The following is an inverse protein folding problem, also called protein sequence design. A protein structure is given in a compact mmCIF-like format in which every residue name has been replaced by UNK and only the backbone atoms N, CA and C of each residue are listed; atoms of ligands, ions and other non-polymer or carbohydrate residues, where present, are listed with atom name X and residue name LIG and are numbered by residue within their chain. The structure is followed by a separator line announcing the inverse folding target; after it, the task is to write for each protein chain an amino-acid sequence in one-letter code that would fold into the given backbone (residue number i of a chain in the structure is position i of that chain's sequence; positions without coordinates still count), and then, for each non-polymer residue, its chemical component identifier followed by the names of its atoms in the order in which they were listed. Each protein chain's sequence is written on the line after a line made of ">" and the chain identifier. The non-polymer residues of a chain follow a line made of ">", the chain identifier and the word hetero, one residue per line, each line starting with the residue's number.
data_IF_374620498005
#
_entry.id   IF_374620498005
#
_cell.length_a   1.000
_cell.length_b   1.000
_cell.length_c   1.000
_cell.angle_alpha   90.00
_cell.angle_beta   90.00
_cell.angle_gamma   90.00
#
_symmetry.space_group_name_H-M   'P 1'
#
loop_
_entity.id
_entity.type
_entity.pdbx_description
1 polymer ?
#
# COMPACT_ATOMS: atom_id res chain seq x y z
N UNK A 1 13.90 -23.38 -37.89
CA UNK A 1 12.43 -22.69 -36.94
C UNK A 1 12.31 -21.15 -37.24
N UNK A 2 10.71 -21.34 -37.88
CA UNK A 2 10.18 -19.76 -37.96
C UNK A 2 10.52 -18.67 -36.95
N UNK A 3 11.37 -17.69 -37.23
CA UNK A 3 11.36 -16.81 -36.62
C UNK A 3 10.54 -16.12 -35.89
N UNK A 4 9.99 -16.71 -34.79
CA UNK A 4 8.89 -16.08 -34.02
C UNK A 4 8.65 -14.96 -33.32
N UNK A 5 9.24 -13.98 -33.92
CA UNK A 5 9.80 -12.50 -33.31
C UNK A 5 8.00 -11.89 -32.94
N UNK A 6 8.00 -11.53 -31.48
CA UNK A 6 7.09 -10.76 -31.48
C UNK A 6 7.33 -9.67 -31.80
N UNK A 7 6.17 -8.63 -32.20
CA UNK A 7 6.34 -7.18 -32.83
C UNK A 7 5.36 -6.92 -31.58
N UNK A 8 5.73 -6.17 -30.09
CA UNK A 8 4.75 -4.99 -29.49
C UNK A 8 4.21 -3.62 -30.21
N UNK A 9 2.62 -3.80 -30.45
CA UNK A 9 1.94 -2.46 -30.70
C UNK A 9 2.13 -1.39 -29.45
N UNK A 10 1.45 -0.49 -29.68
CA UNK A 10 1.41 0.59 -28.81
C UNK A 10 0.34 0.61 -27.97
N UNK A 11 -0.31 0.17 -28.52
CA UNK A 11 -1.77 -0.63 -28.20
C UNK A 11 -1.44 -1.30 -26.86
N UNK A 12 -0.34 -2.40 -26.94
CA UNK A 12 -0.24 -3.17 -26.39
C UNK A 12 0.19 -2.86 -25.21
N UNK A 13 1.23 -1.86 -25.26
CA UNK A 13 1.78 -1.59 -24.40
C UNK A 13 1.37 -0.38 -23.70
N UNK A 14 0.22 0.28 -23.89
CA UNK A 14 -0.86 0.83 -22.75
C UNK A 14 -1.33 -0.10 -22.09
N UNK A 15 -1.92 -0.76 -23.19
CA UNK A 15 -2.69 -2.69 -21.77
C UNK A 15 -1.87 -2.90 -20.71
N UNK A 16 -0.51 -3.53 -21.20
CA UNK A 16 0.56 -3.77 -20.35
C UNK A 16 0.78 -3.03 -19.08
N UNK A 17 0.86 -1.36 -19.55
CA UNK A 17 1.37 -0.83 -18.65
C UNK A 17 -0.23 -0.60 -17.64
N UNK A 18 -1.10 -0.27 -18.33
CA UNK A 18 -2.72 0.13 -17.60
C UNK A 18 -2.49 -1.26 -16.22
N UNK A 19 -2.84 -2.45 -16.95
CA UNK A 19 -3.00 -3.60 -16.00
C UNK A 19 -1.89 -4.00 -15.08
N UNK A 20 -0.60 -3.47 -15.37
CA UNK A 20 0.31 -3.92 -14.29
C UNK A 20 -0.08 -2.19 -13.12
N UNK A 21 -0.25 -1.58 -13.39
CA UNK A 21 -0.44 -0.49 -12.72
C UNK A 21 -1.84 -0.68 -11.51
N UNK A 22 -3.07 -1.46 -12.15
CA UNK A 22 -3.71 -1.75 -11.65
C UNK A 22 -3.02 -2.82 -10.38
N UNK A 23 -2.48 -3.51 -10.58
CA UNK A 23 -1.71 -4.53 -9.58
C UNK A 23 -1.83 -6.05 -10.36
N UNK A 24 -2.10 -6.07 -11.33
CA UNK A 24 -2.63 -7.20 -12.21
C UNK A 24 -1.22 -8.26 -12.40
N UNK A 25 -1.19 -9.73 -12.04
CA UNK A 25 -0.01 -10.05 -12.13
C UNK A 25 0.48 -10.51 -13.08
N UNK A 26 1.94 -10.32 -13.91
CA UNK A 26 2.62 -10.55 -14.73
C UNK A 26 1.72 -11.77 -15.92
N UNK A 27 1.77 -13.05 -15.54
CA UNK A 27 1.51 -14.13 -16.34
C UNK A 27 -0.02 -13.75 -16.52
N UNK A 28 -0.91 -13.04 -16.34
CA UNK A 28 -2.03 -12.98 -16.44
C UNK A 28 -2.17 -11.78 -17.44
N UNK A 29 -1.35 -10.34 -17.56
CA UNK A 29 -1.37 -9.76 -18.51
C UNK A 29 -0.80 -10.27 -20.20
N UNK A 30 0.32 -11.43 -19.75
CA UNK A 30 0.81 -11.36 -20.74
C UNK A 30 -0.44 -12.43 -21.43
N UNK A 31 -1.41 -13.27 -21.02
CA UNK A 31 -2.42 -14.04 -21.78
C UNK A 31 -3.29 -13.46 -22.71
N UNK A 32 -2.87 -11.80 -22.22
CA UNK A 32 -3.76 -11.16 -23.13
C UNK A 32 -3.73 -10.24 -24.11
N UNK A 33 -2.09 -10.19 -23.98
CA UNK A 33 -1.51 -9.82 -25.53
C UNK A 33 -1.57 -11.42 -26.43
N UNK A 34 -1.89 -10.93 -27.37
CA UNK A 34 -1.65 -11.85 -28.69
C UNK A 34 -1.13 -11.73 -29.80
N UNK A 35 0.31 -12.64 -29.52
CA UNK A 35 1.20 -12.85 -30.99
C UNK A 35 -0.10 -12.59 -32.48
N UNK A 36 0.03 -11.61 -32.70
CA UNK A 36 -1.02 -11.64 -34.21
C UNK A 36 -0.29 -12.64 -35.28
N UNK A 37 0.36 -13.09 -35.39
CA UNK A 37 1.48 -14.22 -35.90
C UNK A 37 0.89 -15.38 -35.83
N UNK A 38 0.91 -15.93 -34.55
CA UNK A 38 0.71 -17.45 -33.90
C UNK A 38 -0.90 -17.39 -33.58
N UNK A 39 -1.85 -16.40 -33.40
CA UNK A 39 -3.31 -16.33 -33.09
C UNK A 39 -3.20 -16.87 -31.53
N UNK A 40 -2.12 -17.04 -30.72
CA UNK A 40 -2.04 -16.99 -29.08
C UNK A 40 -1.22 -16.25 -28.47
N UNK A 41 -1.28 -16.14 -26.74
CA UNK A 41 -0.92 -15.63 -26.38
C UNK A 41 0.00 -15.36 -26.11
N UNK A 42 1.03 -14.44 -25.80
CA UNK A 42 2.60 -14.28 -25.81
C UNK A 42 2.82 -15.36 -24.12
N UNK A 43 4.10 -15.78 -24.21
CA UNK A 43 5.04 -15.97 -23.06
C UNK A 43 5.41 -14.95 -21.54
N UNK A 44 5.57 -15.48 -21.48
CA UNK A 44 6.19 -14.45 -19.50
C UNK A 44 7.81 -14.78 -20.00
N UNK A 45 8.45 -15.05 -21.23
CA UNK A 45 9.69 -14.61 -21.57
C UNK A 45 9.45 -13.51 -22.28
N UNK A 46 9.16 -13.48 -23.45
CA UNK A 46 8.66 -12.83 -24.50
C UNK A 46 7.73 -11.40 -23.75
N UNK A 47 6.67 -11.63 -22.53
CA UNK A 47 6.70 -10.41 -22.05
C UNK A 47 7.34 -9.66 -21.41
N UNK A 48 8.86 -9.79 -20.52
CA UNK A 48 9.78 -9.23 -20.21
C UNK A 48 10.69 -8.98 -21.30
N UNK A 49 11.08 -9.78 -22.23
CA UNK A 49 11.80 -9.03 -23.27
C UNK A 49 11.06 -7.37 -23.94
N UNK A 50 9.89 -7.37 -24.13
CA UNK A 50 9.41 -6.27 -25.07
C UNK A 50 8.70 -5.27 -24.09
N UNK A 51 7.97 -5.59 -22.95
CA UNK A 51 7.26 -4.47 -21.95
C UNK A 51 7.74 -4.40 -20.90
N UNK A 52 9.44 -4.38 -20.78
CA UNK A 52 9.78 -4.38 -19.72
C UNK A 52 9.68 -2.87 -18.35
N UNK A 53 10.03 -1.82 -19.94
CA UNK A 53 9.51 -0.63 -18.73
C UNK A 53 8.35 -0.39 -18.66
N UNK A 54 7.11 -1.44 -19.17
CA UNK A 54 5.93 -0.87 -18.87
C UNK A 54 5.76 -1.82 -17.29
N UNK A 55 5.93 -3.22 -17.66
CA UNK A 55 6.08 -3.73 -16.01
C UNK A 55 6.78 -3.09 -14.98
N UNK A 56 7.91 -2.39 -15.46
CA UNK A 56 8.88 -1.76 -13.91
C UNK A 56 7.71 -0.42 -13.93
N UNK A 57 7.67 0.38 -14.94
CA UNK A 57 6.91 1.49 -14.67
C UNK A 57 5.23 1.66 -14.03
N UNK A 58 4.71 0.73 -14.76
CA UNK A 58 3.23 1.07 -14.74
C UNK A 58 2.31 1.06 -13.30
N UNK A 59 3.10 0.91 -11.92
CA UNK A 59 2.60 0.90 -10.77
C UNK A 59 2.55 1.97 -10.28
N UNK A 60 3.97 2.75 -10.83
CA UNK A 60 4.46 4.13 -10.49
C UNK A 60 3.25 5.23 -10.92
N UNK A 61 3.37 4.98 -12.38
CA UNK A 61 2.20 5.71 -13.33
C UNK A 61 1.24 5.59 -12.40
N UNK A 62 0.84 5.09 -12.13
CA UNK A 62 -0.72 4.09 -11.62
C UNK A 62 -0.92 5.21 -10.32
N UNK A 63 0.14 4.67 -9.58
CA UNK A 63 0.01 5.47 -8.02
C UNK A 63 0.05 6.84 -8.42
N UNK A 64 0.79 7.58 -9.20
CA UNK A 64 0.79 9.36 -9.46
C UNK A 64 -0.41 9.58 -10.26
N UNK A 65 -1.11 8.62 -10.94
CA UNK A 65 -2.79 9.53 -11.42
C UNK A 65 -3.80 9.38 -10.36
N UNK A 66 -3.43 8.54 -9.04
CA UNK A 66 -4.00 8.20 -8.29
C UNK A 66 -4.11 9.42 -7.51
N UNK A 67 -2.41 9.55 -7.20
CA UNK A 67 -2.18 11.32 -6.17
C UNK A 67 -2.73 12.76 -7.02
N UNK A 68 -2.75 12.48 -8.17
CA UNK A 68 -2.71 13.74 -9.00
C UNK A 68 -4.42 14.14 -9.05
N UNK A 69 -5.37 13.31 -8.79
CA UNK A 69 -6.81 12.81 -8.75
C UNK A 69 -7.17 13.51 -7.60
N UNK A 70 -6.31 13.02 -6.43
CA UNK A 70 -6.77 13.47 -5.09
C UNK A 70 -6.51 14.71 -3.96
N UNK A 71 -5.20 14.81 -4.84
CA UNK A 71 -4.84 16.29 -5.27
C UNK A 71 -5.67 17.43 -5.26
N UNK A 72 -6.24 17.31 -6.69
CA UNK A 72 -7.36 17.88 -7.18
C UNK A 72 -8.49 18.07 -6.60
N UNK A 73 -9.26 16.78 -6.17
CA UNK A 73 -9.93 16.81 -5.29
C UNK A 73 -10.20 17.85 -4.09
N UNK A 74 -8.76 17.68 -3.37
CA UNK A 74 -8.36 18.62 -2.26
C UNK A 74 -8.59 19.95 -2.37
N UNK A 75 -7.92 20.35 -3.71
CA UNK A 75 -7.40 21.79 -4.01
C UNK A 75 -9.17 22.76 -4.33
N UNK A 76 -9.19 21.88 -5.65
CA UNK A 76 -10.01 22.53 -6.52
C UNK A 76 -11.88 22.28 -5.95
N UNK A 77 -12.03 20.97 -5.54
CA UNK A 77 -13.19 19.85 -5.38
C UNK A 77 -13.98 20.47 -3.38
N UNK A 78 -12.85 21.08 -3.03
CA UNK A 78 -13.65 20.98 -1.86
C UNK A 78 -14.09 20.40 -0.81
N UNK A 79 -13.38 18.78 -1.18
CA UNK A 79 -13.25 17.86 -0.54
C UNK A 79 -12.35 17.79 0.16
N UNK A 80 -13.23 17.57 1.69
CA UNK A 80 -12.37 17.68 3.12
C UNK A 80 -11.80 16.64 3.31
N UNK A 81 -12.37 15.78 2.90
CA UNK A 81 -11.96 14.22 3.32
C UNK A 81 -10.15 14.10 2.39
N UNK A 82 -10.52 14.49 1.23
CA UNK A 82 -9.40 14.62 0.67
C UNK A 82 -7.96 15.05 0.77
N UNK A 83 -8.54 16.26 1.69
CA UNK A 83 -7.51 17.14 2.22
C UNK A 83 -7.17 16.80 3.75
N UNK A 84 -7.83 16.26 4.10
CA UNK A 84 -7.32 15.50 5.27
C UNK A 84 -6.08 14.47 5.44
N UNK A 85 -7.01 13.70 4.11
CA UNK A 85 -5.93 12.51 3.97
C UNK A 85 -4.40 13.27 3.50
N UNK A 86 -4.24 14.43 2.97
CA UNK A 86 -3.32 14.53 1.94
C UNK A 86 -2.50 15.00 3.41
N UNK A 87 -2.96 15.79 3.88
CA UNK A 87 -2.44 16.73 5.25
C UNK A 87 -1.66 15.50 6.10
N UNK A 88 -2.25 14.67 6.40
CA UNK A 88 -2.05 13.28 7.54
C UNK A 88 -0.51 12.88 6.74
N UNK A 89 -1.22 12.45 4.94
CA UNK A 89 -0.18 11.18 4.58
C UNK A 89 1.43 11.85 3.73
N UNK A 90 1.03 13.60 3.58
CA UNK A 90 2.33 13.81 3.04
C UNK A 90 2.79 14.79 3.79
N UNK A 91 2.19 15.32 4.64
CA UNK A 91 2.44 16.48 5.69
C UNK A 91 2.82 16.51 6.75
N UNK A 92 2.54 14.51 7.42
CA UNK A 92 3.20 14.81 8.48
C UNK A 92 1.99 15.22 9.77
N UNK A 93 1.01 15.38 9.65
CA UNK A 93 -0.07 15.80 10.14
C UNK A 93 -0.23 14.71 11.16
N UNK A 94 -0.52 14.54 12.33
CA UNK A 94 -1.09 13.08 13.38
C UNK A 94 -1.35 13.44 14.24
N UNK A 95 -3.10 12.99 14.79
CA UNK A 95 -3.34 13.17 15.83
C UNK A 95 -2.39 12.47 16.80
N UNK A 96 -2.54 13.39 17.83
CA UNK A 96 -1.49 12.86 19.70
C UNK A 96 -2.60 12.76 20.29
N UNK A 97 -2.18 11.51 20.65
CA UNK A 97 -3.47 10.80 21.99
C UNK A 97 -2.39 10.91 23.23
N UNK A 98 -3.02 11.79 24.21
CA UNK A 98 -2.55 11.54 25.64
C UNK A 98 -3.46 10.34 26.54
N UNK A 99 -2.83 9.76 27.11
CA UNK A 99 -3.57 8.50 27.68
C UNK A 99 -2.98 8.71 29.28
N UNK A 100 -3.90 9.53 29.58
CA UNK A 100 -4.13 10.01 31.39
C UNK A 100 -4.38 8.56 32.35
N UNK A 101 -3.97 7.92 32.71
CA UNK A 101 -3.74 6.80 33.95
C UNK A 101 -4.93 7.52 35.16
N UNK A 102 -6.13 7.41 35.23
CA UNK A 102 -6.27 7.70 36.42
C UNK A 102 -6.81 6.30 37.09
N UNK A 103 -6.60 6.30 38.42
CA UNK A 103 -6.94 4.99 39.33
C UNK A 103 -6.19 5.42 40.82
N UNK A 104 -7.76 4.99 41.56
CA UNK A 104 -7.75 5.03 43.20
C UNK A 104 -6.51 3.91 43.80
N UNK A 105 -5.26 4.46 44.05
CA UNK A 105 -4.33 3.27 44.76
C UNK A 105 -4.71 3.11 46.35
N UNK A 106 -6.04 1.48 45.65
CA UNK A 106 -6.09 0.42 47.03
C UNK A 106 -4.63 0.53 47.53
N UNK A 107 -4.40 0.73 48.13
CA UNK A 107 -3.55 0.69 49.09
C UNK A 107 -4.45 -0.19 50.52
N UNK A 108 -4.16 -1.81 50.37
CA UNK A 108 -3.99 -2.78 51.48
C UNK A 108 -2.88 -2.31 52.64
N UNK A 109 -3.91 -2.10 53.93
CA UNK A 109 -2.76 -1.61 54.70
C UNK A 109 -2.84 -3.01 55.63
N UNK A 110 -3.63 -4.54 55.35
CA UNK A 110 -3.33 -5.43 55.68
C UNK A 110 -2.30 -5.87 56.18
N UNK A 111 -1.09 -5.77 55.23
CA UNK A 111 0.09 -6.53 54.80
C UNK A 111 0.99 -5.49 56.13
N UNK A 112 0.44 -4.06 56.28
CA UNK A 112 1.41 -3.46 56.40
C UNK A 112 1.08 -3.89 58.42
N UNK A 113 -0.26 -3.91 58.73
CA UNK A 113 -0.16 -4.52 59.78
C UNK A 113 -0.05 -5.91 60.72
N UNK A 114 0.07 -6.78 59.69
CA UNK A 114 0.42 -7.92 59.79
C UNK A 114 2.13 -8.04 60.22
N UNK A 115 3.27 -6.90 59.47
CA UNK A 115 4.28 -6.54 59.64
C UNK A 115 4.34 -6.01 61.04
N UNK A 116 3.38 -5.36 61.40
CA UNK A 116 3.72 -4.00 62.43
C UNK A 116 3.52 -5.36 63.41
N UNK A 117 2.31 -6.63 63.79
CA UNK A 117 2.07 -7.08 64.75
C UNK A 117 3.46 -8.22 64.76
N UNK A 118 3.86 -8.45 63.95
CA UNK A 118 4.96 -9.79 64.07
C UNK A 118 6.65 -8.56 64.88
N UNK A 119 6.32 -7.69 64.56
CA UNK A 119 7.16 -6.61 65.08
C UNK A 119 6.93 -6.12 66.39
N UNK A 120 6.22 -6.23 67.42
CA UNK A 120 5.80 -5.92 68.26
C UNK A 120 5.64 -6.97 69.58
N UNK A 121 5.35 -8.26 68.70
CA UNK A 121 4.96 -9.40 69.40
C UNK A 121 6.33 -10.27 69.19
N UNK A 122 7.43 -9.50 68.85
CA UNK A 122 9.21 -10.34 69.20
C UNK A 122 9.72 -10.11 70.49
N UNK A 123 9.50 -11.26 71.06
CA UNK A 123 10.19 -11.26 72.45
C UNK A 123 11.36 -13.03 71.35
#
# INVERSE_FOLDING_TARGET
>A
MPNNNFEPTEQDRRTVESMIGYGMKVEDVCKVIINKRTGEPISRQTCYKYFRNELDTGHIKANAAVAESLFKQAVEKENTTAAIWWTKSRMGWKETTALEHGGELKISWDAVDDALENMIDGE
#
